data_IF_681404471811
#
_entry.id   IF_681404471811
#
_cell.length_a   1.000
_cell.length_b   1.000
_cell.length_c   1.000
_cell.angle_alpha   90.00
_cell.angle_beta   90.00
_cell.angle_gamma   90.00
#
_symmetry.space_group_name_H-M   'P 1'
#
loop_
_entity.id
_entity.type
_entity.pdbx_description
1 polymer ?
#
# COMPACT_ATOMS: atom_id res chain seq x y z
N UNK A 1 73.63 70.53 61.07
CA UNK A 1 73.86 69.57 60.15
C UNK A 1 72.59 68.53 61.07
N UNK A 2 72.11 67.51 59.48
CA UNK A 2 71.27 66.78 59.65
C UNK A 2 69.82 67.13 60.24
N UNK A 3 69.17 67.39 58.86
CA UNK A 3 68.26 66.10 57.87
C UNK A 3 67.13 66.01 58.39
N UNK A 4 66.08 66.67 57.67
CA UNK A 4 64.67 65.82 56.91
C UNK A 4 64.33 64.61 57.29
N UNK A 5 63.62 64.12 57.95
CA UNK A 5 62.32 63.03 57.04
C UNK A 5 60.85 63.38 57.47
N UNK A 6 60.38 63.40 56.26
CA UNK A 6 58.61 63.50 56.20
C UNK A 6 58.03 62.24 56.69
N UNK A 7 56.86 62.20 57.86
CA UNK A 7 56.09 61.43 58.27
C UNK A 7 55.01 61.29 56.77
N UNK A 8 55.03 60.24 55.85
CA UNK A 8 54.06 60.28 55.09
C UNK A 8 53.26 59.46 56.53
N UNK A 9 52.03 60.40 56.30
CA UNK A 9 50.54 59.37 57.21
C UNK A 9 50.37 58.08 56.32
N UNK A 10 51.26 57.02 56.90
CA UNK A 10 50.25 55.87 56.51
C UNK A 10 48.79 55.92 57.30
N UNK A 11 48.04 55.96 55.83
CA UNK A 11 46.52 55.91 56.23
C UNK A 11 46.53 54.29 56.63
N UNK A 12 45.84 53.92 57.43
CA UNK A 12 45.49 52.18 57.72
C UNK A 12 44.53 51.96 57.06
N UNK A 13 45.48 51.62 56.07
CA UNK A 13 44.01 51.10 54.51
C UNK A 13 43.47 49.42 55.19
N UNK A 14 44.08 49.02 56.24
CA UNK A 14 43.54 47.74 57.33
C UNK A 14 41.81 47.63 57.11
N UNK A 15 41.46 46.87 56.44
CA UNK A 15 39.88 47.04 56.27
C UNK A 15 39.15 46.33 57.49
N UNK A 16 38.05 47.86 57.68
CA UNK A 16 37.67 47.55 59.03
C UNK A 16 37.06 46.53 58.80
N UNK A 17 36.59 45.87 60.42
CA UNK A 17 35.93 44.73 60.82
C UNK A 17 34.59 44.62 60.25
N UNK A 18 33.55 45.66 59.65
CA UNK A 18 32.53 46.17 58.93
C UNK A 18 32.81 45.57 57.24
N UNK A 19 34.14 45.84 56.69
CA UNK A 19 34.19 45.31 55.56
C UNK A 19 34.53 43.88 55.26
N UNK A 20 35.52 43.29 56.62
CA UNK A 20 35.44 42.13 56.73
C UNK A 20 34.56 41.46 56.22
N UNK A 21 33.14 41.73 56.82
CA UNK A 21 32.12 41.32 58.09
C UNK A 21 31.43 41.46 55.99
N UNK A 22 31.48 42.00 55.26
CA UNK A 22 30.47 42.60 54.04
C UNK A 22 31.60 41.68 52.96
N UNK A 23 33.00 41.46 53.01
CA UNK A 23 33.93 40.72 52.36
C UNK A 23 33.07 39.30 52.27
N UNK A 24 33.16 39.32 53.35
CA UNK A 24 33.12 37.43 54.06
C UNK A 24 31.57 36.83 53.63
N UNK A 25 30.47 38.09 53.93
CA UNK A 25 28.91 37.41 53.39
C UNK A 25 29.36 37.66 51.63
N UNK A 26 29.23 38.44 50.72
CA UNK A 26 29.86 38.08 49.72
C UNK A 26 30.68 37.03 49.34
N UNK A 27 31.39 36.46 49.81
CA UNK A 27 31.95 35.78 49.47
C UNK A 27 31.18 34.18 49.60
N UNK A 28 30.52 34.42 50.76
CA UNK A 28 29.68 33.32 50.80
C UNK A 28 28.32 32.85 50.11
N UNK A 29 27.94 34.06 49.63
CA UNK A 29 26.82 34.40 48.41
C UNK A 29 27.45 33.72 47.02
N UNK A 30 28.60 33.93 46.54
CA UNK A 30 29.45 33.20 45.44
C UNK A 30 29.65 32.37 45.37
N UNK A 31 29.96 31.53 46.61
CA UNK A 31 29.84 30.11 46.59
C UNK A 31 28.83 29.56 46.42
N UNK A 32 27.83 30.12 47.17
CA UNK A 32 26.32 29.55 47.25
C UNK A 32 26.06 29.80 45.80
N UNK A 33 26.07 30.43 45.05
CA UNK A 33 25.55 30.86 44.03
C UNK A 33 26.43 29.88 42.74
N UNK A 34 27.82 29.36 43.09
CA UNK A 34 29.06 28.72 42.37
C UNK A 34 28.13 27.28 42.23
N UNK A 35 27.84 26.75 43.35
CA UNK A 35 27.14 25.90 43.94
C UNK A 35 25.93 25.23 43.52
N UNK A 36 25.61 26.50 43.33
CA UNK A 36 24.00 26.35 42.63
C UNK A 36 23.60 26.34 40.79
N UNK A 37 24.43 26.64 40.61
CA UNK A 37 25.13 27.01 39.09
C UNK A 37 25.82 25.32 38.95
N UNK A 38 26.59 24.47 39.82
CA UNK A 38 27.34 23.41 39.43
C UNK A 38 25.90 22.36 39.43
N UNK A 39 24.60 22.96 40.09
CA UNK A 39 24.12 21.90 40.62
C UNK A 39 22.92 21.40 39.10
N UNK A 40 22.56 22.61 38.54
CA UNK A 40 22.10 23.26 37.48
C UNK A 40 22.86 21.98 36.60
N UNK A 41 24.05 22.93 36.48
CA UNK A 41 24.61 22.34 34.84
C UNK A 41 24.96 20.53 35.43
N UNK A 42 24.49 20.35 35.97
CA UNK A 42 24.71 18.31 36.35
C UNK A 42 23.46 17.72 36.11
N UNK A 43 22.30 18.80 36.22
CA UNK A 43 20.73 18.77 36.15
C UNK A 43 20.57 18.83 34.60
N UNK A 44 21.27 19.72 34.10
CA UNK A 44 21.05 19.53 32.44
C UNK A 44 22.05 18.64 31.72
N UNK A 45 23.15 18.49 32.59
CA UNK A 45 24.04 17.18 31.80
C UNK A 45 23.47 15.59 31.78
N UNK A 46 21.95 15.62 32.83
CA UNK A 46 21.42 14.25 33.08
C UNK A 46 20.48 14.60 32.17
N UNK A 47 19.66 15.41 32.25
CA UNK A 47 18.73 15.44 31.21
C UNK A 47 18.95 15.41 29.68
N UNK A 48 20.17 15.98 29.41
CA UNK A 48 20.90 15.65 28.29
C UNK A 48 20.97 14.31 27.55
N UNK A 49 21.68 13.59 28.93
CA UNK A 49 22.46 11.75 28.69
C UNK A 49 20.92 10.75 28.42
N UNK A 50 19.85 11.49 29.19
CA UNK A 50 18.47 10.72 29.38
C UNK A 50 17.77 10.58 27.60
N UNK A 51 17.99 11.93 27.26
CA UNK A 51 17.71 12.25 26.13
C UNK A 51 18.21 11.51 24.90
N UNK A 52 19.79 11.51 25.14
CA UNK A 52 20.71 10.47 24.04
C UNK A 52 20.18 9.22 24.56
N UNK A 53 20.16 8.74 25.64
CA UNK A 53 19.64 7.27 25.60
C UNK A 53 18.47 6.90 24.77
N UNK A 54 17.45 8.06 25.32
CA UNK A 54 15.47 7.83 24.43
C UNK A 54 16.40 7.77 23.23
N UNK A 55 17.07 8.86 22.41
CA UNK A 55 17.31 9.10 20.82
C UNK A 55 18.08 7.54 20.45
N UNK A 56 19.21 7.24 21.85
CA UNK A 56 19.69 5.88 21.00
C UNK A 56 18.91 4.68 21.16
N UNK A 57 17.66 4.57 21.82
CA UNK A 57 16.83 3.41 21.74
C UNK A 57 16.18 3.41 20.96
N UNK A 58 15.65 4.57 20.71
CA UNK A 58 14.59 4.97 19.25
C UNK A 58 15.09 4.21 17.94
N UNK A 59 16.37 4.99 18.10
CA UNK A 59 17.50 4.53 16.70
C UNK A 59 17.65 3.13 16.32
N UNK A 60 18.39 2.56 17.75
CA UNK A 60 18.32 0.98 17.56
C UNK A 60 16.61 0.01 17.20
N UNK A 61 15.90 0.90 18.23
CA UNK A 61 14.54 -0.09 17.45
C UNK A 61 14.05 0.28 16.11
N UNK A 62 14.73 1.49 16.08
CA UNK A 62 14.48 2.03 13.95
C UNK A 62 15.09 1.04 13.28
N UNK A 63 16.41 0.95 13.60
CA UNK A 63 16.87 0.17 12.60
C UNK A 63 16.76 -1.45 12.16
N UNK A 64 16.59 -2.21 13.49
CA UNK A 64 15.92 -3.20 13.74
C UNK A 64 14.64 -3.37 12.89
N UNK A 65 13.86 -2.10 12.98
CA UNK A 65 12.30 -2.01 12.63
C UNK A 65 12.90 -2.65 11.19
N UNK A 66 13.66 -1.44 10.48
CA UNK A 66 13.98 -1.44 9.21
C UNK A 66 14.57 -2.72 8.33
N UNK A 67 15.29 -3.97 9.26
CA UNK A 67 15.58 -4.70 8.92
C UNK A 67 14.51 -6.07 8.93
N UNK A 68 13.60 -5.52 9.98
CA UNK A 68 12.30 -6.41 10.08
C UNK A 68 11.45 -6.28 8.74
N UNK A 69 11.53 -4.73 8.13
CA UNK A 69 11.02 -4.61 7.45
C UNK A 69 11.05 -4.84 5.95
N UNK A 70 12.61 -4.94 5.66
CA UNK A 70 12.61 -5.45 4.13
C UNK A 70 12.88 -7.14 4.31
N UNK A 71 12.79 -8.01 5.63
CA UNK A 71 12.34 -9.26 5.77
C UNK A 71 11.38 -9.49 5.13
N UNK A 72 10.04 -8.49 5.76
CA UNK A 72 8.23 -8.68 5.28
C UNK A 72 8.14 -8.40 4.04
N UNK A 73 8.97 -7.18 3.37
CA UNK A 73 8.88 -6.67 1.99
C UNK A 73 8.96 -8.45 1.07
N UNK A 74 9.96 -9.00 1.16
CA UNK A 74 10.50 -10.16 0.84
C UNK A 74 9.48 -11.17 0.84
N UNK A 75 9.06 -11.36 2.12
CA UNK A 75 7.99 -12.05 2.30
C UNK A 75 6.27 -11.49 1.37
N UNK A 76 5.81 -9.84 1.31
CA UNK A 76 5.61 -9.84 0.45
C UNK A 76 5.44 -10.22 -0.89
N UNK A 77 6.97 -9.86 -1.34
CA UNK A 77 6.91 -10.50 -2.91
C UNK A 77 6.70 -12.32 -3.24
N UNK A 78 7.38 -12.90 -2.01
CA UNK A 78 7.22 -14.04 -1.75
C UNK A 78 5.28 -14.74 -1.88
N UNK A 79 4.37 -14.13 -1.18
CA UNK A 79 3.44 -14.10 -1.37
C UNK A 79 2.48 -13.51 -2.67
N UNK A 80 3.25 -12.59 -3.50
CA UNK A 80 2.89 -11.93 -4.63
C UNK A 80 3.59 -12.82 -5.90
N UNK A 81 4.41 -13.65 -5.63
CA UNK A 81 4.81 -14.73 -6.47
C UNK A 81 4.29 -15.66 -6.90
N UNK A 82 3.59 -15.80 -4.97
CA UNK A 82 2.79 -17.39 -4.98
C UNK A 82 1.45 -17.56 -5.43
N UNK A 83 1.03 -15.70 -5.62
CA UNK A 83 -0.12 -15.42 -6.54
C UNK A 83 -0.36 -15.18 -7.64
N UNK A 84 1.03 -14.69 -8.60
CA UNK A 84 1.14 -14.66 -9.63
C UNK A 84 1.43 -16.09 -10.44
N UNK A 85 1.97 -16.97 -10.26
CA UNK A 85 2.46 -18.57 -10.31
C UNK A 85 1.12 -19.34 -10.09
N UNK A 86 -0.06 -19.03 -9.11
CA UNK A 86 -1.43 -19.67 -9.20
C UNK A 86 -1.72 -18.63 -10.19
N UNK A 87 -2.13 -17.84 -10.66
CA UNK A 87 -2.60 -16.80 -12.08
C UNK A 87 -2.48 -17.85 -13.32
N UNK A 88 -0.81 -18.16 -13.31
CA UNK A 88 -0.15 -18.59 -14.64
C UNK A 88 -1.12 -19.75 -14.82
N UNK A 89 -1.05 -20.80 -13.63
CA UNK A 89 -1.16 -22.03 -13.67
C UNK A 89 -2.93 -22.05 -14.15
N UNK A 90 -3.94 -21.09 -13.64
CA UNK A 90 -5.37 -21.33 -14.10
C UNK A 90 -5.54 -20.34 -15.67
N UNK A 91 -4.80 -19.67 -15.85
CA UNK A 91 -4.84 -18.94 -17.58
C UNK A 91 -3.92 -20.12 -18.57
N UNK A 92 -3.03 -21.08 -17.96
CA UNK A 92 -2.72 -21.99 -18.97
C UNK A 92 -3.98 -23.35 -19.25
N UNK A 93 -4.47 -23.42 -17.70
CA UNK A 93 -6.12 -24.47 -17.92
C UNK A 93 -7.07 -23.87 -18.90
N UNK A 94 -7.34 -22.65 -19.07
CA UNK A 94 -7.99 -22.04 -19.92
C UNK A 94 -7.51 -21.36 -20.96
N UNK A 95 -5.66 -21.96 -21.44
CA UNK A 95 -5.45 -22.07 -23.02
C UNK A 95 -5.66 -23.06 -23.33
N UNK A 96 -5.22 -24.74 -22.69
CA UNK A 96 -5.83 -25.57 -23.12
C UNK A 96 -7.23 -25.73 -23.45
N UNK A 97 -7.91 -25.83 -22.63
CA UNK A 97 -9.52 -26.01 -22.37
C UNK A 97 -10.01 -25.16 -24.01
N UNK A 98 -9.77 -23.85 -23.73
CA UNK A 98 -9.51 -23.16 -25.30
C UNK A 98 -9.37 -23.52 -26.71
N UNK A 99 -7.80 -24.26 -26.56
CA UNK A 99 -7.47 -25.43 -27.62
C UNK A 99 -8.18 -26.21 -28.11
N UNK A 100 -8.84 -27.19 -26.91
CA UNK A 100 -9.84 -28.47 -27.12
C UNK A 100 -10.96 -27.98 -27.86
N UNK A 101 -11.41 -26.51 -27.04
CA UNK A 101 -13.14 -26.32 -28.08
C UNK A 101 -12.51 -26.33 -29.92
N UNK A 102 -11.44 -24.89 -30.09
CA UNK A 102 -11.10 -24.99 -31.04
C UNK A 102 -10.93 -26.36 -32.04
N UNK A 103 -10.39 -27.42 -31.72
CA UNK A 103 -9.85 -28.57 -32.11
C UNK A 103 -11.27 -29.33 -32.60
N UNK A 104 -12.18 -29.33 -31.16
CA UNK A 104 -13.26 -30.14 -31.29
C UNK A 104 -14.20 -29.24 -32.70
N UNK A 105 -14.28 -28.02 -32.47
CA UNK A 105 -14.86 -26.85 -33.41
C UNK A 105 -14.74 -27.42 -34.83
N UNK A 106 -13.47 -27.50 -35.38
CA UNK A 106 -12.51 -27.80 -36.41
C UNK A 106 -13.09 -28.99 -36.98
N UNK A 107 -13.03 -29.88 -36.17
CA UNK A 107 -13.85 -31.64 -36.56
C UNK A 107 -14.93 -31.31 -36.92
N UNK A 108 -15.80 -30.66 -35.86
CA UNK A 108 -17.50 -30.93 -36.35
C UNK A 108 -17.89 -30.30 -37.89
N UNK A 109 -16.86 -29.22 -37.53
CA UNK A 109 -17.24 -28.47 -38.97
C UNK A 109 -16.82 -29.09 -40.76
N UNK A 110 -15.51 -30.24 -40.19
CA UNK A 110 -15.35 -30.73 -41.33
C UNK A 110 -16.25 -32.06 -41.45
N UNK A 111 -16.59 -32.77 -40.41
CA UNK A 111 -17.69 -33.79 -40.94
C UNK A 111 -19.03 -33.29 -41.75
N UNK A 112 -19.26 -32.00 -40.53
CA UNK A 112 -20.76 -31.22 -41.22
C UNK A 112 -20.47 -31.24 -42.79
N UNK A 113 -19.65 -30.55 -43.43
CA UNK A 113 -19.25 -30.33 -44.86
C UNK A 113 -18.84 -31.54 -45.62
N UNK A 114 -18.41 -32.69 -44.86
CA UNK A 114 -18.40 -33.74 -45.63
C UNK A 114 -19.71 -34.79 -45.93
N UNK A 115 -20.76 -34.87 -44.77
CA UNK A 115 -22.16 -34.84 -44.93
C UNK A 115 -22.87 -34.18 -45.64
N UNK A 116 -22.73 -33.09 -46.49
CA UNK A 116 -23.23 -32.24 -47.16
C UNK A 116 -22.64 -32.89 -48.69
N UNK A 117 -21.36 -32.87 -49.08
CA UNK A 117 -20.45 -33.61 -49.90
C UNK A 117 -21.74 -34.91 -50.12
N UNK A 118 -21.56 -35.52 -49.22
CA UNK A 118 -21.69 -37.49 -49.48
C UNK A 118 -23.69 -37.24 -49.79
N UNK A 119 -24.15 -36.43 -49.45
CA UNK A 119 -25.86 -36.29 -49.59
C UNK A 119 -25.89 -35.37 -51.17
N UNK A 120 -25.51 -34.01 -50.92
CA UNK A 120 -26.03 -33.05 -51.79
C UNK A 120 -25.19 -33.51 -53.54
N UNK A 121 -24.22 -33.68 -53.22
CA UNK A 121 -23.21 -34.09 -54.81
C UNK A 121 -23.64 -35.13 -55.01
N UNK A 122 -23.79 -36.12 -53.87
CA UNK A 122 -24.19 -37.77 -54.59
C UNK A 122 -25.69 -37.53 -55.73
N UNK A 123 -26.58 -36.61 -55.18
CA UNK A 123 -27.86 -36.59 -55.89
C UNK A 123 -27.31 -35.99 -56.85
N UNK A 124 -26.94 -34.76 -57.00
CA UNK A 124 -26.57 -34.30 -57.99
C UNK A 124 -26.44 -35.00 -59.23
N UNK A 125 -24.99 -35.82 -58.53
CA UNK A 125 -24.21 -36.63 -59.89
C UNK A 125 -25.43 -37.90 -60.56
N UNK A 126 -26.37 -38.35 -59.27
CA UNK A 126 -27.18 -39.13 -59.88
C UNK A 126 -28.34 -38.41 -61.05
N UNK A 127 -28.90 -37.55 -60.71
CA UNK A 127 -29.71 -36.81 -61.63
C UNK A 127 -29.41 -36.85 -63.26
N UNK A 128 -28.13 -36.65 -63.20
CA UNK A 128 -26.57 -36.46 -64.13
C UNK A 128 -26.40 -37.47 -64.94
N UNK A 129 -26.75 -38.96 -64.27
CA UNK A 129 -26.54 -40.35 -65.11
C UNK A 129 -25.10 -40.82 -64.25
N UNK A 130 -24.55 -39.83 -63.74
CA UNK A 130 -22.85 -40.37 -63.01
C UNK A 130 -22.98 -41.79 -62.09
N UNK A 131 -24.09 -41.64 -61.14
CA UNK A 131 -24.04 -42.48 -60.34
C UNK A 131 -25.31 -43.35 -60.22
N UNK A 132 -25.19 -44.50 -60.03
CA UNK A 132 -26.63 -45.72 -59.57
C UNK A 132 -27.16 -45.31 -57.97
N UNK A 133 -28.51 -45.90 -58.31
CA UNK A 133 -29.31 -45.73 -57.31
C UNK A 133 -28.58 -46.27 -55.59
N UNK A 134 -28.05 -47.51 -55.70
CA UNK A 134 -27.34 -48.57 -54.88
C UNK A 134 -26.65 -47.61 -54.54
N UNK A 135 -25.53 -46.72 -55.13
CA UNK A 135 -24.01 -45.73 -54.97
C UNK A 135 -24.67 -44.77 -53.65
N UNK A 136 -26.16 -43.92 -54.62
CA UNK A 136 -26.53 -42.98 -53.76
C UNK A 136 -26.89 -43.46 -52.24
N UNK A 137 -27.62 -44.53 -52.24
CA UNK A 137 -27.96 -45.19 -50.97
C UNK A 137 -26.91 -45.45 -50.19
N UNK A 138 -25.73 -46.06 -50.54
CA UNK A 138 -24.55 -45.95 -49.90
C UNK A 138 -24.03 -44.70 -49.47
N UNK A 139 -23.20 -43.95 -50.27
CA UNK A 139 -23.75 -42.30 -49.82
C UNK A 139 -24.17 -41.80 -48.87
N UNK A 140 -25.73 -41.92 -48.65
CA UNK A 140 -26.68 -41.45 -47.57
C UNK A 140 -26.23 -41.81 -46.26
N UNK A 141 -26.08 -43.34 -46.49
CA UNK A 141 -25.37 -43.63 -45.12
C UNK A 141 -24.33 -43.09 -44.59
N UNK A 142 -23.22 -43.09 -45.41
CA UNK A 142 -21.72 -42.44 -45.30
C UNK A 142 -22.36 -40.33 -44.49
N UNK A 143 -23.09 -39.79 -45.27
CA UNK A 143 -23.14 -38.61 -45.03
C UNK A 143 -24.16 -38.57 -43.61
N UNK A 144 -25.02 -39.90 -43.27
CA UNK A 144 -25.70 -40.07 -41.89
C UNK A 144 -24.79 -40.16 -40.73
N UNK A 145 -23.78 -40.82 -40.65
CA UNK A 145 -22.58 -41.26 -39.90
C UNK A 145 -21.83 -40.00 -39.40
N UNK A 146 -21.53 -39.19 -40.92
CA UNK A 146 -20.25 -38.52 -40.80
C UNK A 146 -21.51 -37.35 -39.80
N UNK A 147 -22.74 -36.76 -40.05
CA UNK A 147 -23.85 -35.96 -39.37
C UNK A 147 -23.42 -36.61 -38.18
N UNK A 148 -24.16 -37.59 -37.55
CA UNK A 148 -23.75 -38.33 -36.18
C UNK A 148 -23.08 -37.26 -35.32
N UNK A 149 -21.47 -38.01 -36.59
CA UNK A 149 -19.98 -37.62 -35.62
C UNK A 149 -19.90 -36.29 -35.44
N UNK A 150 -20.36 -35.16 -36.09
CA UNK A 150 -20.88 -34.30 -36.43
C UNK A 150 -21.19 -33.60 -35.23
N UNK A 151 -22.66 -33.71 -34.83
CA UNK A 151 -23.59 -33.16 -34.09
C UNK A 151 -22.68 -34.13 -32.73
N UNK A 152 -21.77 -35.09 -32.82
CA UNK A 152 -21.39 -35.61 -31.14
C UNK A 152 -20.03 -34.66 -30.74
N UNK A 153 -19.57 -34.16 -32.18
CA UNK A 153 -18.08 -32.89 -31.58
C UNK A 153 -18.82 -31.85 -31.26
N UNK A 154 -20.42 -31.23 -31.44
CA UNK A 154 -20.68 -29.76 -31.55
C UNK A 154 -21.64 -30.06 -29.98
N UNK A 155 -21.93 -31.24 -29.77
CA UNK A 155 -22.33 -31.26 -28.27
C UNK A 155 -20.70 -31.17 -27.06
N UNK A 156 -19.71 -31.90 -27.59
CA UNK A 156 -18.37 -31.64 -26.77
C UNK A 156 -18.12 -30.31 -26.66
N UNK A 157 -17.97 -29.44 -28.14
CA UNK A 157 -17.99 -27.74 -28.22
C UNK A 157 -18.50 -27.19 -27.49
N UNK A 158 -20.28 -27.52 -26.97
CA UNK A 158 -21.17 -26.58 -26.13
C UNK A 158 -21.01 -26.82 -24.59
N UNK A 159 -20.23 -28.11 -24.28
CA UNK A 159 -19.74 -28.37 -23.05
C UNK A 159 -18.58 -27.43 -22.68
N UNK A 160 -17.97 -27.61 -23.44
CA UNK A 160 -16.22 -27.26 -23.20
C UNK A 160 -16.82 -25.38 -23.27
N UNK A 161 -16.96 -24.90 -23.78
CA UNK A 161 -17.66 -23.52 -23.90
C UNK A 161 -18.54 -23.13 -22.12
N UNK A 162 -19.40 -24.14 -21.99
CA UNK A 162 -19.87 -23.93 -20.40
C UNK A 162 -18.72 -23.81 -19.16
N UNK A 163 -17.67 -25.03 -19.39
CA UNK A 163 -16.55 -25.11 -18.60
C UNK A 163 -15.90 -24.08 -19.19
N UNK A 164 -15.71 -23.35 -19.67
CA UNK A 164 -14.67 -22.40 -20.22
C UNK A 164 -14.93 -20.93 -19.66
N UNK A 165 -16.78 -20.73 -19.72
CA UNK A 165 -17.03 -19.32 -18.63
C UNK A 165 -16.88 -19.65 -17.46
N UNK A 166 -16.72 -21.18 -16.87
CA UNK A 166 -16.85 -21.49 -15.17
C UNK A 166 -15.53 -21.13 -14.97
N UNK A 167 -14.44 -21.80 -15.65
CA UNK A 167 -12.99 -21.09 -15.81
C UNK A 167 -12.56 -19.91 -15.43
N UNK A 168 -13.00 -18.97 -16.45
CA UNK A 168 -12.66 -17.60 -16.34
C UNK A 168 -13.20 -16.71 -15.33
N UNK A 169 -14.79 -17.49 -14.56
CA UNK A 169 -15.13 -16.83 -13.41
C UNK A 169 -14.63 -17.29 -12.07
N UNK A 170 -14.02 -18.24 -11.85
CA UNK A 170 -13.01 -19.25 -11.27
C UNK A 170 -11.79 -18.36 -10.86
N UNK A 171 -10.70 -18.28 -12.13
CA UNK A 171 -9.99 -17.07 -12.29
C UNK A 171 -9.69 -15.58 -11.75
N UNK A 172 -11.17 -14.98 -12.20
CA UNK A 172 -11.46 -13.48 -11.92
C UNK A 172 -11.95 -13.71 -10.17
N UNK A 173 -12.76 -15.03 -10.14
CA UNK A 173 -12.33 -14.88 -8.24
C UNK A 173 -11.48 -15.26 -7.41
N UNK A 174 -10.90 -15.95 -7.85
CA UNK A 174 -9.32 -15.88 -7.46
C UNK A 174 -8.27 -14.84 -7.08
N UNK A 175 -8.47 -14.04 -8.59
CA UNK A 175 -7.85 -12.88 -7.97
C UNK A 175 -8.36 -11.83 -7.28
N UNK A 176 -9.08 -11.75 -7.20
CA UNK A 176 -10.44 -11.19 -6.42
C UNK A 176 -9.84 -11.59 -4.89
N UNK A 177 -9.91 -12.47 -4.64
CA UNK A 177 -9.48 -13.17 -3.03
C UNK A 177 -8.31 -12.73 -2.52
N UNK A 178 -7.60 -13.31 -3.80
CA UNK A 178 -5.78 -12.88 -3.59
C UNK A 178 -5.75 -11.24 -3.50
N UNK A 179 -6.30 -10.89 -4.50
CA UNK A 179 -5.96 -8.85 -4.08
C UNK A 179 -6.36 -8.79 -2.38
N UNK A 180 -7.36 -8.98 -2.32
CA UNK A 180 -7.84 -8.36 -0.70
C UNK A 180 -7.37 -8.73 -0.10
N UNK A 181 -6.74 -10.43 -0.11
CA UNK A 181 -5.73 -10.86 0.93
C UNK A 181 -4.47 -10.92 1.27
N UNK A 182 -3.83 -9.98 -0.28
CA UNK A 182 -2.98 -9.08 -0.16
C UNK A 182 -2.65 -8.16 0.89
N UNK A 183 -3.85 -7.01 0.76
CA UNK A 183 -3.76 -5.79 0.64
C UNK A 183 -4.35 -5.79 2.36
N UNK A 184 -5.10 -7.09 2.93
CA UNK A 184 -5.41 -6.67 4.15
C UNK A 184 -4.26 -7.56 5.21
N UNK A 185 -3.38 -8.25 4.37
CA UNK A 185 -2.54 -8.80 5.35
C UNK A 185 -1.13 -7.74 5.55
N UNK A 186 -0.98 -7.26 4.30
CA UNK A 186 0.08 -5.95 4.10
C UNK A 186 -0.20 -4.82 5.42
N UNK A 187 -1.73 -4.83 5.96
CA UNK A 187 -2.49 -3.54 6.78
C UNK A 187 -2.52 -4.12 7.70
N UNK A 188 -2.47 -5.39 8.07
CA UNK A 188 -2.26 -5.93 9.38
C UNK A 188 -0.82 -5.86 10.02
N UNK A 189 -0.16 -6.25 8.81
CA UNK A 189 0.89 -6.42 9.27
C UNK A 189 1.86 -4.63 9.73
N UNK A 190 0.97 -3.72 9.03
CA UNK A 190 1.19 -2.60 9.36
C UNK A 190 0.56 -2.31 10.54
N UNK A 191 -0.63 -2.41 10.63
CA UNK A 191 -0.86 -2.32 12.17
C UNK A 191 -0.51 -2.90 13.66
N UNK A 192 0.26 -3.98 12.99
CA UNK A 192 1.06 -5.02 13.83
C UNK A 192 2.81 -3.49 14.50
N UNK A 193 3.00 -2.96 13.79
CA UNK A 193 4.05 -2.39 13.91
C UNK A 193 3.82 -1.28 14.69
N UNK A 194 2.16 -0.11 14.65
CA UNK A 194 1.82 0.79 14.79
C UNK A 194 1.21 0.61 16.53
N UNK A 195 0.88 -0.85 16.21
CA UNK A 195 0.72 -1.20 18.06
C UNK A 195 2.19 -1.26 18.56
N UNK A 196 3.61 -1.64 17.76
CA UNK A 196 4.63 -1.85 18.49
C UNK A 196 4.94 -0.63 18.81
N UNK A 197 5.02 0.43 18.02
CA UNK A 197 5.77 1.66 18.28
C UNK A 197 4.84 2.70 18.67
N UNK A 198 3.53 2.89 18.86
CA UNK A 198 2.63 3.43 19.19
C UNK A 198 2.03 3.22 20.21
N UNK A 199 1.47 1.72 20.37
CA UNK A 199 0.61 1.36 21.34
C UNK A 199 -0.72 0.83 20.93
N UNK A 200 -1.60 0.34 21.35
CA UNK A 200 -2.56 -0.22 20.77
C UNK A 200 -4.03 0.39 20.28
N UNK A 201 -3.95 1.39 20.56
CA UNK A 201 -5.38 2.14 20.17
C UNK A 201 -5.01 2.45 18.87
N UNK A 202 -3.91 2.98 18.17
CA UNK A 202 -3.67 3.32 16.92
C UNK A 202 -3.46 2.09 15.84
N UNK A 203 -2.96 0.86 16.74
CA UNK A 203 -2.73 -0.10 15.94
C UNK A 203 -3.91 -1.54 15.57
N UNK A 204 -4.65 -0.99 16.90
CA UNK A 204 -6.15 -1.50 16.54
C UNK A 204 -7.07 -0.76 15.50
N UNK A 205 -7.07 0.44 14.91
CA UNK A 205 -8.03 1.14 14.10
C UNK A 205 -7.23 0.54 12.87
N UNK A 206 -5.91 0.31 12.70
CA UNK A 206 -4.96 -0.15 11.29
C UNK A 206 -5.86 -1.52 11.13
N UNK A 207 -5.64 -2.24 11.95
CA UNK A 207 -6.26 -3.78 12.11
C UNK A 207 -8.15 -3.39 12.00
N UNK A 208 -8.97 -2.69 12.22
CA UNK A 208 -9.92 -2.57 12.17
C UNK A 208 -10.18 -1.89 10.38
N UNK A 209 -9.32 -1.40 9.94
CA UNK A 209 -9.25 -0.56 8.88
C UNK A 209 -9.53 -2.14 8.01
N UNK A 210 -8.60 -2.95 8.26
CA UNK A 210 -7.87 -3.90 7.22
C UNK A 210 -9.27 -5.67 7.10
N UNK A 211 -9.64 -5.05 8.00
CA UNK A 211 -10.88 -5.90 8.32
C UNK A 211 -12.27 -5.60 7.39
N UNK A 212 -12.34 -4.35 7.33
CA UNK A 212 -13.18 -3.40 7.08
C UNK A 212 -13.10 -3.54 5.13
N UNK A 213 -12.20 -3.53 5.29
CA UNK A 213 -11.45 -3.94 3.31
C UNK A 213 -12.36 -5.13 2.77
N UNK A 214 -12.55 -5.84 3.70
CA UNK A 214 -13.12 -7.01 2.87
C UNK A 214 -14.84 -6.96 2.45
N UNK A 215 -14.60 -6.92 1.19
CA UNK A 215 -16.22 -7.27 1.03
C UNK A 215 -16.91 -5.12 0.57
N UNK A 216 -16.07 -4.45 0.77
CA UNK A 216 -16.65 -3.27 0.66
C UNK A 216 -15.99 -2.66 -0.30
N UNK A 217 -16.92 -1.81 -1.37
CA UNK A 217 -16.92 -0.91 -2.36
C UNK A 217 -16.21 0.38 -2.42
N UNK A 218 -15.46 0.92 -2.85
CA UNK A 218 -14.85 2.16 -2.97
C UNK A 218 -16.00 3.72 -3.07
N UNK A 219 -16.09 4.32 -2.74
CA UNK A 219 -17.35 5.95 -2.24
C UNK A 219 -16.68 6.46 -3.40
N UNK A 220 -18.14 6.96 -3.35
CA UNK A 220 -17.43 8.52 -4.55
C UNK A 220 -16.76 9.25 -4.17
N UNK A 221 -15.51 9.83 -4.68
CA UNK A 221 -14.57 10.63 -4.82
C UNK A 221 -15.26 11.84 -3.82
N UNK A 222 -16.40 12.98 -4.12
CA UNK A 222 -17.02 13.87 -3.46
C UNK A 222 -17.35 13.44 -1.97
N UNK A 223 -17.82 12.05 -1.91
CA UNK A 223 -18.14 11.36 -0.46
C UNK A 223 -16.75 11.77 0.42
N UNK A 224 -15.64 10.83 -0.39
CA UNK A 224 -14.52 10.90 0.50
C UNK A 224 -13.30 12.38 0.84
N UNK A 225 -13.83 13.16 -0.64
CA UNK A 225 -12.98 14.38 -0.30
C UNK A 225 -14.06 15.18 0.53
N UNK A 226 -15.46 15.08 0.56
CA UNK A 226 -15.77 15.54 2.28
C UNK A 226 -15.24 15.07 3.53
N UNK A 227 -15.10 14.08 3.76
CA UNK A 227 -14.45 13.12 5.12
C UNK A 227 -13.38 13.44 4.79
N UNK A 228 -12.71 13.26 3.97
CA UNK A 228 -10.91 13.34 4.14
C UNK A 228 -11.25 14.99 4.59
N UNK A 229 -11.03 16.29 4.08
CA UNK A 229 -10.91 17.43 4.29
C UNK A 229 -11.46 17.65 6.08
N UNK A 230 -12.38 17.24 6.44
CA UNK A 230 -12.76 17.43 8.26
C UNK A 230 -11.45 16.88 8.67
N UNK A 231 -10.76 15.47 8.22
CA UNK A 231 -9.76 15.26 8.99
C UNK A 231 -8.56 16.19 8.61
N UNK A 232 -8.31 16.24 7.27
CA UNK A 232 -6.99 17.13 7.45
C UNK A 232 -6.71 18.19 8.23
N UNK A 233 -8.13 18.89 8.47
CA UNK A 233 -7.74 20.31 9.07
C UNK A 233 -8.20 20.42 10.66
N UNK A 234 -7.60 18.87 10.83
CA UNK A 234 -6.66 18.95 12.79
C UNK A 234 -5.98 19.42 12.54
N UNK A 235 -5.59 20.44 13.56
CA UNK A 235 -4.57 21.34 13.84
C UNK A 235 -3.56 20.50 14.08
N UNK A 236 -3.59 19.13 14.92
CA UNK A 236 -2.69 18.11 15.30
C UNK A 236 -1.96 17.35 14.14
N UNK A 237 -2.26 17.08 12.76
CA UNK A 237 -1.82 17.05 11.38
C UNK A 237 -1.39 18.14 10.65
N UNK A 238 -1.14 18.88 11.28
CA UNK A 238 -0.43 20.27 11.01
C UNK A 238 1.12 19.97 10.45
N UNK A 239 1.28 19.71 9.17
CA UNK A 239 2.69 18.92 8.51
C UNK A 239 3.48 20.69 8.77
N UNK A 240 4.97 20.65 9.40
CA UNK A 240 5.64 21.52 9.28
C UNK A 240 6.89 21.72 8.27
N UNK A 241 7.34 22.14 8.14
CA UNK A 241 8.86 22.62 6.59
C UNK A 241 9.41 21.26 7.04
N UNK A 242 10.20 21.25 8.17
CA UNK A 242 11.29 20.13 8.46
C UNK A 242 10.70 19.33 8.27
N UNK A 243 8.94 18.72 8.79
CA UNK A 243 8.81 17.17 8.79
C UNK A 243 8.06 16.97 6.68
N UNK A 244 8.16 17.68 6.02
CA UNK A 244 7.48 17.85 4.60
C UNK A 244 8.77 17.59 4.29
N UNK A 245 10.24 17.83 4.42
CA UNK A 245 11.21 17.26 4.12
C UNK A 245 11.57 15.96 4.51
N UNK A 246 11.36 15.63 5.66
CA UNK A 246 11.60 14.29 6.22
C UNK A 246 10.54 13.71 5.32
N UNK A 247 9.16 13.59 5.16
CA UNK A 247 8.88 12.89 4.51
C UNK A 247 8.94 13.00 2.67
N UNK A 248 9.30 13.63 2.08
CA UNK A 248 9.83 14.13 0.50
C UNK A 248 11.44 12.94 0.49
N UNK A 249 12.09 12.77 1.23
CA UNK A 249 13.17 11.91 1.77
C UNK A 249 12.76 10.57 1.74
N UNK A 250 11.72 10.64 2.86
CA UNK A 250 11.12 9.01 3.10
C UNK A 250 10.69 8.71 1.63
N UNK A 251 9.65 9.58 0.60
CA UNK A 251 8.95 9.24 -0.82
C UNK A 251 10.15 9.19 -1.47
N UNK A 252 11.22 9.52 -1.82
CA UNK A 252 12.75 9.71 -2.61
C UNK A 252 13.72 7.98 -2.51
N UNK A 253 12.90 6.99 -1.20
CA UNK A 253 14.06 6.01 -0.82
C UNK A 253 14.33 5.11 -1.79
N UNK A 254 15.47 4.67 -1.69
CA UNK A 254 15.20 3.62 -2.65
C UNK A 254 14.64 2.51 -1.93
N UNK A 255 13.59 2.20 -0.98
CA UNK A 255 12.96 1.29 -0.15
C UNK A 255 11.85 1.74 -0.78
N UNK A 256 11.21 3.07 -1.20
CA UNK A 256 9.75 3.40 -1.75
C UNK A 256 10.36 2.41 -3.72
N UNK A 257 11.28 3.02 -3.94
CA UNK A 257 11.58 2.44 -5.36
C UNK A 257 11.36 1.13 -6.01
N UNK A 258 11.90 0.11 -4.69
CA UNK A 258 12.01 -0.93 -4.34
C UNK A 258 9.93 -1.78 -4.37
N UNK A 259 9.52 -1.12 -3.04
CA UNK A 259 8.16 -1.35 -2.91
C UNK A 259 7.40 -1.41 -4.43
N UNK A 260 7.43 -0.02 -5.08
CA UNK A 260 6.65 0.57 -6.13
C UNK A 260 6.72 -0.44 -7.39
N UNK A 261 8.14 -1.10 -7.85
CA UNK A 261 8.30 -1.58 -8.50
C UNK A 261 7.53 -3.71 -8.52
N UNK A 262 7.87 -3.67 -7.13
CA UNK A 262 6.56 -4.96 -6.88
C UNK A 262 5.51 -4.60 -6.75
N UNK A 263 4.84 -3.59 -6.17
CA UNK A 263 3.30 -3.68 -6.64
C UNK A 263 2.78 -3.14 -7.78
N UNK A 264 4.11 -2.99 -8.69
CA UNK A 264 3.71 -2.91 -10.49
C UNK A 264 2.67 -3.85 -10.84
N UNK A 265 4.27 -5.06 -10.53
CA UNK A 265 3.45 -6.74 -10.48
C UNK A 265 1.55 -6.67 -10.46
N UNK A 266 1.33 -6.01 -9.30
CA UNK A 266 -0.12 -6.44 -9.11
C UNK A 266 -0.61 -5.81 -9.88
N UNK A 267 0.14 -4.17 -9.68
CA UNK A 267 -1.22 -3.17 -11.22
C UNK A 267 -1.03 -4.41 -12.41
N UNK A 268 -0.28 -4.85 -12.93
CA UNK A 268 0.20 -5.84 -14.28
C UNK A 268 -0.68 -6.73 -14.27
N UNK A 269 -0.43 -7.80 -13.13
CA UNK A 269 -1.34 -8.95 -12.33
C UNK A 269 -3.28 -7.86 -13.15
N UNK A 270 -3.66 -7.26 -12.28
CA UNK A 270 -5.06 -6.88 -12.25
C UNK A 270 -5.32 -5.97 -13.21
N UNK A 271 -4.57 -5.75 -14.50
CA UNK A 271 -5.09 -5.51 -15.85
C UNK A 271 -4.86 -3.65 -15.60
N UNK A 272 -4.78 -3.20 -14.45
CA UNK A 272 -4.73 -2.10 -14.10
C UNK A 272 -3.61 -0.79 -14.88
N UNK A 273 -2.09 -2.10 -15.15
CA UNK A 273 -1.14 -1.44 -15.57
C UNK A 273 -1.38 -0.82 -17.28
N UNK A 274 -2.09 -2.03 -18.10
CA UNK A 274 -2.53 -1.77 -19.52
C UNK A 274 -3.49 -0.57 -19.35
N UNK A 275 -3.89 -0.10 -18.16
CA UNK A 275 -4.92 1.28 -18.36
C UNK A 275 -3.88 2.31 -17.64
N UNK A 276 -2.21 2.02 -17.64
CA UNK A 276 -1.55 3.16 -17.46
C UNK A 276 -1.44 3.75 -15.73
N UNK A 277 -2.10 2.63 -14.94
CA UNK A 277 -2.46 3.35 -13.37
C UNK A 277 -0.84 2.30 -13.14
N UNK A 278 -0.17 3.17 -12.35
CA UNK A 278 1.33 2.49 -11.73
C UNK A 278 1.42 2.93 -9.89
N UNK A 279 2.32 2.08 -9.56
CA UNK A 279 2.60 2.53 -7.68
C UNK A 279 3.21 3.88 -8.29
N UNK A 280 3.84 4.33 -8.56
CA UNK A 280 5.06 5.54 -8.93
C UNK A 280 4.11 6.46 -9.17
N UNK A 281 2.80 6.33 -9.87
CA UNK A 281 1.99 7.86 -10.30
C UNK A 281 1.17 8.09 -8.89
N UNK A 282 0.67 6.73 -8.25
CA UNK A 282 0.20 7.31 -6.84
C UNK A 282 1.16 8.13 -5.70
N UNK A 283 2.53 7.20 -5.86
CA UNK A 283 3.12 7.95 -5.22
C UNK A 283 3.67 9.07 -5.10
N UNK A 284 3.46 9.42 -6.37
CA UNK A 284 3.69 11.05 -6.67
C UNK A 284 2.62 11.94 -6.36
N UNK A 285 1.71 11.82 -6.75
CA UNK A 285 0.78 12.23 -6.12
C UNK A 285 0.25 12.16 -4.82
N UNK A 286 0.63 11.76 -4.11
CA UNK A 286 0.33 11.68 -2.63
C UNK A 286 1.38 12.42 -2.00
N UNK A 287 2.72 11.90 -2.71
CA UNK A 287 4.13 13.29 -2.43
C UNK A 287 3.51 14.69 -2.83
N UNK A 288 2.97 14.94 -3.90
CA UNK A 288 2.01 16.48 -3.88
C UNK A 288 1.48 16.78 -3.18
N UNK A 289 0.44 15.92 -2.26
CA UNK A 289 -0.46 15.96 -1.08
C UNK A 289 0.58 16.07 0.04
N UNK A 290 0.85 15.83 0.20
CA UNK A 290 2.24 16.03 1.67
C UNK A 290 2.97 17.47 1.59
N UNK A 291 3.59 17.71 0.73
CA UNK A 291 4.10 18.79 0.41
C UNK A 291 3.56 20.33 0.07
N UNK A 292 2.69 20.01 -0.29
CA UNK A 292 1.40 21.10 -1.22
C UNK A 292 0.05 21.44 -0.34
N UNK A 293 -0.25 20.09 0.66
CA UNK A 293 -1.84 20.12 1.11
C UNK A 293 -2.79 19.58 0.07
N UNK A 294 -2.38 19.87 -1.25
CA UNK A 294 -3.28 19.49 -2.24
C UNK A 294 -3.34 18.00 -2.30
N UNK A 295 -4.47 17.47 -1.97
CA UNK A 295 -4.58 15.85 -2.38
C UNK A 295 -5.42 15.60 -3.85
N UNK A 296 -6.16 16.79 -4.03
CA UNK A 296 -7.08 16.92 -5.55
C UNK A 296 -6.44 15.53 -6.13
N UNK A 297 -5.01 15.67 -6.76
CA UNK A 297 -4.66 14.90 -8.14
C UNK A 297 -4.76 13.37 -7.37
N UNK A 298 -4.27 13.08 -6.11
CA UNK A 298 -4.45 11.63 -5.28
C UNK A 298 -5.84 11.66 -5.93
N UNK A 299 -6.76 12.21 -5.31
CA UNK A 299 -8.28 11.39 -5.46
C UNK A 299 -8.58 11.23 -6.86
N UNK A 300 -8.29 12.49 -7.67
CA UNK A 300 -8.74 12.31 -9.32
C UNK A 300 -7.63 10.75 -10.13
N UNK A 301 -6.64 10.58 -9.21
CA UNK A 301 -5.99 9.15 -9.76
C UNK A 301 -7.15 8.20 -9.19
N UNK A 302 -7.14 8.15 -7.84
CA UNK A 302 -7.94 6.96 -7.26
C UNK A 302 -9.61 6.50 -7.80
N UNK A 303 -9.88 7.87 -8.36
CA UNK A 303 -11.17 7.62 -9.13
C UNK A 303 -11.32 7.27 -10.56
N UNK A 304 -10.38 7.77 -11.41
CA UNK A 304 -10.15 7.19 -12.22
C UNK A 304 -9.68 5.64 -12.66
N UNK A 305 -8.84 5.50 -11.28
CA UNK A 305 -8.59 3.81 -11.47
C UNK A 305 -9.99 3.09 -10.80
N UNK A 306 -10.56 3.50 -9.96
CA UNK A 306 -12.28 2.61 -10.19
C UNK A 306 -12.77 2.98 -11.36
N UNK A 307 -12.80 4.06 -12.18
CA UNK A 307 -13.37 3.83 -13.47
C UNK A 307 -12.88 3.62 -14.59
N UNK A 308 -12.22 2.89 -14.14
CA UNK A 308 -11.01 1.87 -15.39
C UNK A 308 -11.72 1.39 -16.61
N UNK A 309 -12.80 0.53 -15.91
CA UNK A 309 -13.27 -0.81 -16.29
C UNK A 309 -12.71 -1.71 -16.07
N UNK A 310 -11.62 -1.64 -14.67
CA UNK A 310 -11.36 -3.19 -14.07
C UNK A 310 -12.40 -3.06 -12.86
N UNK A 311 -12.26 -4.53 -12.55
CA UNK A 311 -13.57 -4.83 -10.76
C UNK A 311 -12.53 -3.61 -9.75
N UNK A 312 -13.59 -3.16 -9.24
CA UNK A 312 -13.79 -2.19 -7.99
C UNK A 312 -12.50 -2.71 -7.18
N UNK A 313 -12.89 -4.10 -6.46
CA UNK A 313 -12.07 -4.65 -5.70
C UNK A 313 -10.47 -4.74 -5.79
N UNK A 314 -10.58 -4.75 -7.41
CA UNK A 314 -8.36 -4.43 -7.63
C UNK A 314 -7.88 -3.58 -7.54
N UNK A 315 -8.86 -2.67 -7.43
CA UNK A 315 -8.52 -0.90 -7.90
C UNK A 315 -8.62 -0.48 -6.30
N UNK A 316 -9.10 -0.83 -5.57
CA UNK A 316 -9.10 -0.47 -4.31
C UNK A 316 -8.34 -1.40 -3.33
N UNK A 317 -8.01 -2.97 -3.84
CA UNK A 317 -6.66 -3.47 -3.08
C UNK A 317 -5.45 -2.79 -3.69
N UNK A 318 -5.43 -2.36 -4.76
CA UNK A 318 -3.68 -1.71 -5.33
C UNK A 318 -3.74 -0.55 -4.73
N UNK A 319 -4.72 0.65 -4.84
CA UNK A 319 -4.38 2.02 -3.78
C UNK A 319 -4.50 1.31 -2.70
N UNK A 320 -4.96 0.83 -1.94
CA UNK A 320 -4.29 0.51 -0.70
C UNK A 320 -3.16 -0.01 -0.04
N UNK A 321 -2.77 -0.98 -1.33
CA UNK A 321 -1.32 -1.91 -1.15
C UNK A 321 -0.27 -0.32 -1.55
N UNK A 322 -0.18 0.17 -2.61
CA UNK A 322 0.89 1.82 -2.38
C UNK A 322 0.57 2.50 -1.27
N UNK A 323 -0.92 2.53 -0.64
CA UNK A 323 -0.13 3.89 0.35
C UNK A 323 -0.31 3.20 1.36
N UNK A 324 -0.48 1.68 2.12
CA UNK A 324 0.54 1.25 3.01
C UNK A 324 1.45 1.02 2.47
N UNK A 325 2.18 0.56 1.59
CA UNK A 325 3.55 0.07 1.30
C UNK A 325 4.26 2.04 1.46
N UNK A 326 4.00 2.78 1.35
CA UNK A 326 4.10 4.50 2.16
C UNK A 326 4.14 4.24 3.31
N UNK A 327 3.54 3.57 4.27
CA UNK A 327 3.48 3.88 5.35
C UNK A 327 4.25 3.08 5.59
N UNK A 328 4.57 1.85 5.12
CA UNK A 328 5.57 0.90 5.77
C UNK A 328 7.11 1.60 6.05
N UNK A 329 7.44 1.83 4.60
CA UNK A 329 8.95 2.70 4.71
C UNK A 329 9.17 3.73 5.54
N UNK A 330 7.97 4.50 5.68
CA UNK A 330 7.93 5.87 6.30
C UNK A 330 8.02 5.67 7.76
N UNK A 331 7.50 4.15 8.26
CA UNK A 331 7.72 3.98 9.71
C UNK A 331 9.32 4.01 10.55
N UNK A 332 10.10 4.01 9.40
CA UNK A 332 11.90 4.35 9.60
C UNK A 332 12.19 5.98 10.46
N UNK A 333 11.52 6.79 9.55
CA UNK A 333 10.95 8.10 9.73
C UNK A 333 10.92 8.65 11.31
N UNK A 334 11.13 9.89 11.75
CA UNK A 334 10.32 10.95 12.62
C UNK A 334 9.30 10.88 12.82
N UNK A 335 9.06 11.15 11.20
CA UNK A 335 7.33 11.77 10.80
C UNK A 335 6.81 10.44 10.59
N UNK A 336 7.13 9.23 10.93
CA UNK A 336 6.16 8.00 10.36
C UNK A 336 4.59 8.25 10.96
N UNK A 337 4.59 8.56 11.78
CA UNK A 337 2.99 8.38 12.36
C UNK A 337 2.38 9.41 11.63
N UNK A 338 2.91 10.74 11.29
CA UNK A 338 1.86 11.68 10.65
C UNK A 338 2.05 10.81 9.13
N UNK A 339 2.18 10.45 8.64
CA UNK A 339 2.37 9.62 7.61
C UNK A 339 1.54 8.70 7.33
N UNK A 340 1.64 7.74 8.19
CA UNK A 340 0.51 6.66 8.53
C UNK A 340 -0.82 6.79 8.93
N UNK A 341 -0.97 8.22 9.62
CA UNK A 341 -2.30 8.91 9.80
C UNK A 341 -2.75 9.13 9.09
N UNK A 342 -2.07 10.36 7.69
CA UNK A 342 -2.69 10.82 7.18
C UNK A 342 -3.08 9.90 5.92
N UNK A 343 -2.29 8.57 5.68
CA UNK A 343 -2.71 7.97 4.51
C UNK A 343 -3.74 7.04 5.08
N UNK A 344 -4.26 7.02 6.45
CA UNK A 344 -5.10 5.82 6.96
C UNK A 344 -6.58 6.46 7.17
N UNK A 345 -6.26 7.83 7.28
CA UNK A 345 -7.46 9.17 6.98
C UNK A 345 -7.47 8.96 5.42
N UNK A 346 -6.85 8.90 4.74
CA UNK A 346 -7.26 9.03 2.91
C UNK A 346 -7.97 7.60 3.05
N UNK A 347 -7.14 6.45 3.31
CA UNK A 347 -7.94 5.10 3.03
C UNK A 347 -9.35 5.03 3.53
N UNK A 348 -9.78 5.75 4.95
CA UNK A 348 -10.96 5.24 5.29
C UNK A 348 -11.72 6.61 4.82
N UNK A 349 -11.45 7.39 4.32
CA UNK A 349 -12.81 7.96 3.65
C UNK A 349 -13.01 7.74 2.10
N UNK A 350 -12.45 6.69 1.54
CA UNK A 350 -12.82 5.85 0.38
C UNK A 350 -13.51 4.88 0.97
N UNK A 351 -13.84 4.32 2.25
CA UNK A 351 -13.97 2.82 2.54
C UNK A 351 -15.29 3.07 3.72
N UNK A 352 -15.23 4.20 4.30
CA UNK A 352 -16.64 4.47 6.28
C UNK A 352 -16.03 5.46 6.22
N UNK A 353 -17.33 6.41 6.57
CA UNK A 353 -17.34 7.56 6.84
C UNK A 353 -17.22 7.87 8.34
N UNK A 354 -17.74 6.14 9.01
CA UNK A 354 -17.53 5.85 10.59
C UNK A 354 -16.23 5.52 10.95
N UNK A 355 -15.34 4.85 9.84
CA UNK A 355 -14.78 4.26 10.55
C UNK A 355 -13.48 5.86 10.32
N UNK A 356 -13.29 6.42 9.36
CA UNK A 356 -12.66 7.46 9.08
C UNK A 356 -12.92 8.61 10.13
N UNK A 357 -14.02 8.98 11.10
CA UNK A 357 -14.78 9.68 12.12
C UNK A 357 -13.99 9.11 13.45
N UNK A 358 -14.08 7.92 13.09
CA UNK A 358 -13.59 7.32 14.69
C UNK A 358 -11.70 7.31 14.50
N UNK A 359 -11.21 7.37 13.56
CA UNK A 359 -9.85 7.51 13.04
C UNK A 359 -9.43 8.85 13.53
N UNK A 360 -10.28 10.22 13.29
CA UNK A 360 -9.92 11.40 13.33
C UNK A 360 -10.31 11.39 15.07
N UNK A 361 -10.92 11.02 15.65
CA UNK A 361 -11.14 10.84 17.27
C UNK A 361 -10.28 10.47 18.32
N UNK A 362 -9.66 9.38 18.07
CA UNK A 362 -8.54 8.97 17.75
C UNK A 362 -7.09 9.76 18.44
N UNK A 363 -7.05 10.35 16.84
CA UNK A 363 -5.45 11.75 16.48
C UNK A 363 -5.77 12.50 17.58
N UNK A 364 -7.57 12.45 18.22
CA UNK A 364 -7.66 13.66 19.05
C UNK A 364 -7.99 13.23 20.50
N UNK A 365 -6.66 12.34 21.73
CA UNK A 365 -6.78 12.53 22.84
C UNK A 365 -7.25 13.76 23.16
N UNK A 366 -8.37 13.64 24.25
CA UNK A 366 -9.19 14.82 24.64
C UNK A 366 -7.83 15.76 25.35
N UNK A 367 -8.07 16.87 25.53
CA UNK A 367 -7.99 17.64 26.26
C UNK A 367 -9.07 17.48 27.24
N UNK A 368 -7.53 16.86 28.39
CA UNK A 368 -8.31 17.76 30.20
C UNK A 368 -7.04 17.70 30.74
#
# INVERSE_FOLDING_TARGET
MKHKWGGNDFVDDTPTKAELKRANAVLAERKKATLEAKAATQTLLAKNKKVEHENHVILTNFTTNLANAEKRLANSKSILDKYSSQIKISETELALKQAELNFNLSIAQRLGTESYYYSVIAFDSYQQGGLSAAEVRNRQKISLDKNTESKNYFYKVNNLQAQLATIKQKIAQKNIDNSVRFAAELIADTGEKITKLYGDTLGNQAKELANNIKGKIIRSKKDALSTFNKIKTNPKLTINAKDKEAISQALKSQNIKSISENLNMMSKSFGLLGKGFTAENLIDKAKVGFQSGNWEPLLVEVEAIALSGVVATYSYSFVTSVLTGIGIVALTTPVALIIVIVLTAFMSSYVDADAARKFNNIILPSVY
#
